data_IF_489801473420
#
_entry.id   IF_489801473420
#
_cell.length_a   1.000
_cell.length_b   1.000
_cell.length_c   1.000
_cell.angle_alpha   90.00
_cell.angle_beta   90.00
_cell.angle_gamma   90.00
#
_symmetry.space_group_name_H-M   'P 1'
#
loop_
_entity.id
_entity.type
_entity.pdbx_description
1 polymer ?
#
# COMPACT_ATOMS: atom_id res chain seq x y z
N UNK A 1 12.75 -0.75 0.30
CA UNK A 1 12.54 0.04 -1.05
C UNK A 1 10.89 -0.28 -1.31
N UNK A 2 10.46 0.84 -1.32
CA UNK A 2 9.01 0.75 -2.10
C UNK A 2 9.10 0.62 -3.40
N UNK A 3 8.45 -0.58 -3.81
CA UNK A 3 8.87 -0.81 -5.51
C UNK A 3 7.97 -0.10 -6.46
N UNK A 4 7.54 1.22 -5.67
CA UNK A 4 6.98 2.25 -6.06
C UNK A 4 7.58 3.22 -6.62
N UNK A 5 8.24 3.97 -6.99
CA UNK A 5 8.79 5.09 -7.30
C UNK A 5 7.97 6.63 -7.00
N UNK A 6 6.84 6.47 -6.67
CA UNK A 6 5.47 7.52 -5.96
C UNK A 6 4.58 6.02 -5.27
N UNK A 7 3.59 7.41 -4.65
CA UNK A 7 2.48 6.80 -3.77
C UNK A 7 1.56 5.99 -4.90
N UNK A 8 1.24 4.43 -5.24
CA UNK A 8 1.03 4.01 -6.10
C UNK A 8 -1.01 3.81 -6.06
N UNK A 9 -1.00 3.69 -7.59
CA UNK A 9 -2.69 4.38 -7.54
C UNK A 9 -3.29 2.83 -7.22
N UNK A 10 -4.80 2.60 -7.50
CA UNK A 10 -5.54 1.72 -7.20
C UNK A 10 -5.42 0.87 -8.65
N UNK A 11 -4.81 1.55 -9.73
CA UNK A 11 -4.50 0.50 -10.83
C UNK A 11 -3.26 0.45 -10.82
N UNK A 12 -2.73 1.01 -10.51
CA UNK A 12 -1.06 0.47 -10.40
C UNK A 12 -0.83 -0.30 -9.20
N UNK A 13 -1.97 -0.76 -7.84
CA UNK A 13 -2.04 -1.55 -7.02
C UNK A 13 -2.60 -3.56 -7.90
N UNK A 14 -3.88 -3.24 -8.77
CA UNK A 14 -4.16 -3.86 -9.62
C UNK A 14 -3.58 -5.00 -10.09
N UNK A 15 -2.43 -3.22 -10.95
CA UNK A 15 -1.65 -4.29 -12.15
C UNK A 15 -0.87 -5.15 -11.56
N UNK A 16 -0.25 -4.96 -10.15
CA UNK A 16 0.95 -5.28 -9.95
C UNK A 16 0.39 -6.50 -8.73
N UNK A 17 -0.83 -6.60 -8.51
CA UNK A 17 -1.26 -7.72 -7.57
C UNK A 17 -2.36 -8.66 -8.31
N UNK A 18 -2.76 -8.11 -9.83
CA UNK A 18 -3.62 -9.10 -10.47
C UNK A 18 -4.80 -9.26 -9.75
N UNK A 19 -5.24 -8.42 -8.37
CA UNK A 19 -6.39 -8.45 -7.61
C UNK A 19 -6.96 -7.26 -7.66
N UNK A 20 -8.82 -7.78 -7.63
CA UNK A 20 -9.78 -6.69 -7.64
C UNK A 20 -9.35 -6.14 -6.19
N UNK A 21 -9.90 -5.07 -6.48
CA UNK A 21 -10.44 -3.18 -5.84
C UNK A 21 -10.47 -3.75 -4.12
N UNK A 22 -11.58 -4.73 -4.16
CA UNK A 22 -12.24 -5.11 -2.97
C UNK A 22 -11.41 -6.14 -1.97
N UNK A 23 -10.54 -6.61 -2.76
CA UNK A 23 -9.23 -7.89 -1.56
C UNK A 23 -8.32 -7.03 -1.73
N UNK A 24 -7.73 -5.78 -2.53
CA UNK A 24 -6.53 -4.97 -1.90
C UNK A 24 -6.40 -4.14 -1.27
N UNK A 25 -8.09 -3.39 -0.88
CA UNK A 25 -8.67 -2.08 0.29
C UNK A 25 -8.91 -3.19 1.60
N UNK A 26 -9.00 -4.15 1.46
CA UNK A 26 -9.48 -5.42 2.76
C UNK A 26 -7.73 -5.52 3.01
N UNK A 27 -6.86 -6.01 2.11
CA UNK A 27 -5.66 -6.45 2.28
C UNK A 27 -4.41 -5.19 2.70
N UNK A 28 -4.81 -3.85 2.57
CA UNK A 28 -4.32 -2.55 2.69
C UNK A 28 -5.22 -2.26 4.37
N UNK A 29 -5.95 -2.11 4.75
CA UNK A 29 -6.71 -1.69 6.00
C UNK A 29 -6.27 -3.09 7.35
N UNK A 30 -6.37 -4.33 6.46
CA UNK A 30 -5.26 -5.31 7.47
C UNK A 30 -3.61 -4.65 7.83
N UNK A 31 -2.97 -4.27 6.64
CA UNK A 31 -1.97 -4.03 6.95
C UNK A 31 -1.40 -2.70 8.07
N UNK A 32 -2.24 -1.64 7.86
CA UNK A 32 -2.46 -0.99 8.70
C UNK A 32 -3.11 -1.61 9.97
N UNK A 33 -3.87 -2.16 10.39
CA UNK A 33 -4.55 -2.76 11.38
C UNK A 33 -3.39 -3.09 12.35
N UNK A 34 -2.04 -3.82 11.69
CA UNK A 34 -1.27 -4.67 12.58
C UNK A 34 -0.27 -3.98 12.29
N UNK A 35 -0.27 -2.20 12.14
CA UNK A 35 1.44 -1.61 11.51
C UNK A 35 2.26 -2.14 11.67
N UNK A 36 1.79 -3.22 10.35
CA UNK A 36 2.93 -3.57 9.65
C UNK A 36 3.12 -2.52 8.19
N UNK A 37 2.04 -1.12 8.39
CA UNK A 37 2.47 -0.81 6.76
C UNK A 37 1.62 0.82 7.57
N UNK A 38 2.89 2.00 7.56
CA UNK A 38 2.92 3.23 8.48
C UNK A 38 2.90 4.24 7.12
N UNK A 39 2.17 4.98 7.38
CA UNK A 39 2.42 6.47 6.77
C UNK A 39 3.67 6.96 7.53
N UNK A 40 4.81 7.42 6.69
CA UNK A 40 5.84 8.33 7.09
C UNK A 40 4.86 9.65 6.94
N UNK A 41 5.01 10.95 7.37
CA UNK A 41 4.71 11.92 7.30
C UNK A 41 5.83 13.03 6.80
N UNK A 42 7.11 12.43 7.23
CA UNK A 42 8.10 13.59 7.00
C UNK A 42 8.75 13.28 5.63
N UNK A 43 8.52 12.16 5.23
CA UNK A 43 9.30 11.36 4.02
C UNK A 43 7.60 11.22 2.46
N UNK A 44 6.50 11.03 3.47
CA UNK A 44 5.58 11.35 2.46
C UNK A 44 5.31 9.98 1.73
N UNK A 45 5.75 9.10 2.44
CA UNK A 45 5.65 7.33 1.88
C UNK A 45 5.41 6.49 2.73
N UNK A 46 4.70 5.41 2.30
CA UNK A 46 4.23 4.29 3.24
C UNK A 46 5.19 3.49 3.61
N UNK A 47 5.70 3.23 4.61
CA UNK A 47 6.65 2.55 4.73
C UNK A 47 6.14 1.16 5.74
N UNK A 48 6.86 -0.39 5.16
CA UNK A 48 6.59 -1.45 5.57
C UNK A 48 7.49 -1.13 6.77
N UNK A 49 6.82 -1.82 7.97
CA UNK A 49 7.91 -2.04 9.71
C UNK A 49 9.05 -3.17 9.31
#
# INVERSE_FOLDING_TARGET
MSRFRKNPTMDDLKRKTGKDEAVIRKSVKNLMSREDLRWDKEKKEWRFK
#
